data_IF_200717883895
#
_entry.id   IF_200717883895
#
_cell.length_a   1.000
_cell.length_b   1.000
_cell.length_c   1.000
_cell.angle_alpha   90.00
_cell.angle_beta   90.00
_cell.angle_gamma   90.00
#
_symmetry.space_group_name_H-M   'P 1'
#
loop_
_entity.id
_entity.type
_entity.pdbx_description
1 polymer ?
#
# COMPACT_ATOMS: atom_id res chain seq x y z
N UNK A 1 -6.41 -75.70 -39.50
CA UNK A 1 -7.24 -75.26 -38.42
C UNK A 1 -6.23 -74.59 -36.94
N UNK A 2 -5.37 -73.70 -37.07
CA UNK A 2 -5.09 -73.55 -36.04
C UNK A 2 -3.97 -71.90 -35.95
N UNK A 3 -5.31 -70.91 -36.06
CA UNK A 3 -5.02 -69.61 -36.31
C UNK A 3 -6.00 -68.56 -35.30
N UNK A 4 -7.15 -69.23 -35.25
CA UNK A 4 -7.75 -68.34 -34.41
C UNK A 4 -8.14 -68.60 -32.58
N UNK A 5 -6.78 -69.44 -32.01
CA UNK A 5 -7.06 -69.52 -30.94
C UNK A 5 -5.66 -68.62 -29.99
N UNK A 6 -5.07 -68.30 -30.56
CA UNK A 6 -3.94 -67.56 -29.80
C UNK A 6 -4.32 -65.70 -29.66
N UNK A 7 -5.55 -65.08 -30.45
CA UNK A 7 -5.89 -63.53 -30.46
C UNK A 7 -6.97 -63.58 -29.23
N UNK A 8 -7.42 -64.54 -28.54
CA UNK A 8 -8.14 -64.79 -27.39
C UNK A 8 -7.56 -64.05 -25.94
N UNK A 9 -6.32 -64.83 -25.95
CA UNK A 9 -5.60 -64.85 -24.78
C UNK A 9 -5.14 -63.92 -24.30
N UNK A 10 -4.80 -62.76 -25.28
CA UNK A 10 -4.07 -60.99 -25.27
C UNK A 10 -4.99 -60.28 -25.00
N UNK A 11 -6.64 -60.19 -25.10
CA UNK A 11 -7.38 -58.76 -24.74
C UNK A 11 -7.65 -59.34 -23.15
N UNK A 12 -7.82 -60.76 -22.85
CA UNK A 12 -8.04 -61.40 -21.37
C UNK A 12 -6.94 -60.32 -20.02
N UNK A 13 -5.39 -60.63 -20.39
CA UNK A 13 -4.50 -60.10 -19.49
C UNK A 13 -4.16 -58.54 -19.50
N UNK A 14 -5.10 -57.72 -20.43
CA UNK A 14 -4.49 -56.60 -20.35
C UNK A 14 -6.25 -55.73 -19.90
N UNK A 15 -7.43 -56.92 -19.28
CA UNK A 15 -8.06 -56.27 -18.51
C UNK A 15 -8.72 -56.82 -17.15
N UNK A 16 -7.24 -57.37 -16.68
CA UNK A 16 -7.05 -57.85 -15.67
C UNK A 16 -5.82 -56.59 -14.57
N UNK A 17 -5.18 -55.83 -15.42
CA UNK A 17 -4.42 -54.78 -14.38
C UNK A 17 -5.51 -53.61 -14.53
N UNK A 18 -6.47 -53.43 -15.01
CA UNK A 18 -7.32 -52.31 -14.32
C UNK A 18 -8.36 -52.75 -13.37
N UNK A 19 -8.30 -53.92 -12.78
CA UNK A 19 -9.48 -53.78 -11.70
C UNK A 19 -8.63 -53.81 -9.95
N UNK A 20 -7.41 -53.53 -9.92
CA UNK A 20 -6.78 -53.74 -8.92
C UNK A 20 -6.04 -52.85 -8.03
N UNK A 21 -6.76 -51.30 -9.01
CA UNK A 21 -6.76 -49.93 -7.88
C UNK A 21 -7.74 -49.18 -8.01
N UNK A 22 -8.81 -49.43 -7.37
CA UNK A 22 -9.65 -48.99 -6.83
C UNK A 22 -10.26 -49.99 -5.88
N UNK A 23 -9.65 -48.85 -5.02
CA UNK A 23 -10.22 -49.28 -3.16
C UNK A 23 -9.00 -48.71 -2.32
N UNK A 24 -8.95 -47.79 -1.76
CA UNK A 24 -8.01 -46.81 -0.90
C UNK A 24 -7.69 -45.29 -0.71
N UNK A 25 -8.92 -45.14 -0.70
CA UNK A 25 -8.97 -43.78 -0.26
C UNK A 25 -10.49 -43.23 0.35
N UNK A 26 -10.83 -43.27 1.74
CA UNK A 26 -12.03 -42.45 2.01
C UNK A 26 -12.17 -41.37 2.08
N UNK A 27 -12.65 -41.06 0.80
CA UNK A 27 -13.76 -39.46 0.53
C UNK A 27 -14.74 -40.04 1.50
N UNK A 28 -14.75 -39.12 2.22
CA UNK A 28 -15.37 -38.07 3.40
C UNK A 28 -16.08 -37.61 2.75
N UNK A 29 -17.54 -37.28 1.43
CA UNK A 29 -18.18 -36.51 0.73
C UNK A 29 -18.04 -35.29 2.22
N UNK A 30 -17.14 -34.07 2.03
CA UNK A 30 -17.66 -32.70 2.86
C UNK A 30 -17.19 -31.96 0.93
N UNK A 31 -18.63 -31.31 0.86
CA UNK A 31 -18.97 -30.28 -0.20
C UNK A 31 -17.53 -29.48 -0.56
N UNK A 32 -17.50 -29.87 -1.89
CA UNK A 32 -16.58 -28.66 -2.20
C UNK A 32 -18.18 -27.87 -3.05
N UNK A 33 -18.66 -26.91 -2.16
CA UNK A 33 -18.54 -25.50 -2.49
C UNK A 33 -17.60 -25.56 -3.15
N UNK A 34 -17.87 -25.37 -4.49
CA UNK A 34 -16.88 -24.26 -5.11
C UNK A 34 -17.70 -22.40 -4.76
N UNK A 35 -16.75 -22.55 -3.42
CA UNK A 35 -16.77 -21.12 -3.28
C UNK A 35 -15.84 -20.57 -4.50
N UNK A 36 -16.47 -19.89 -5.70
CA UNK A 36 -16.05 -19.03 -6.32
C UNK A 36 -15.38 -18.25 -5.41
N UNK A 37 -14.12 -17.88 -5.02
CA UNK A 37 -13.08 -17.09 -4.86
C UNK A 37 -13.46 -15.86 -5.94
N UNK A 38 -14.40 -14.80 -6.13
CA UNK A 38 -14.01 -13.84 -6.17
C UNK A 38 -12.77 -13.09 -5.51
N UNK A 39 -11.89 -13.64 -6.49
CA UNK A 39 -10.84 -12.31 -6.13
C UNK A 39 -11.28 -11.50 -5.77
N UNK A 40 -11.35 -10.92 -4.30
CA UNK A 40 -11.90 -9.20 -4.29
C UNK A 40 -10.80 -9.02 -5.20
N UNK A 41 -10.93 -7.91 -5.97
CA UNK A 41 -9.98 -6.89 -6.66
C UNK A 41 -9.25 -5.89 -5.78
N UNK A 42 -8.39 -5.31 -6.02
CA UNK A 42 -7.94 -4.02 -6.04
C UNK A 42 -8.75 -3.09 -5.85
N UNK A 43 -8.91 -2.05 -5.22
CA UNK A 43 -9.59 -1.06 -5.70
C UNK A 43 -9.54 0.50 -5.42
N UNK A 44 -9.52 1.49 -6.50
CA UNK A 44 -9.13 2.40 -5.65
C UNK A 44 -10.22 3.31 -4.76
N UNK A 45 -10.22 3.95 -3.93
CA UNK A 45 -10.96 4.68 -3.25
C UNK A 45 -10.38 6.06 -2.64
N UNK A 46 -11.23 6.60 -2.85
CA UNK A 46 -10.69 8.39 -2.56
C UNK A 46 -8.63 8.67 -3.17
N UNK A 47 -8.27 7.87 -4.25
CA UNK A 47 -6.95 7.63 -4.83
C UNK A 47 -6.31 6.98 -3.97
N UNK A 48 -6.68 6.46 -2.94
CA UNK A 48 -5.54 4.98 -2.58
C UNK A 48 -6.92 3.63 -2.74
N UNK A 49 -5.00 3.27 -3.40
CA UNK A 49 -5.75 1.91 -3.47
C UNK A 49 -5.57 0.82 -2.21
N UNK A 50 -7.10 0.70 -2.70
CA UNK A 50 -7.54 -0.30 -1.74
C UNK A 50 -7.25 -2.18 -1.78
N UNK A 51 -6.11 -2.94 -1.66
CA UNK A 51 -5.74 -3.76 -1.71
C UNK A 51 -6.82 -5.14 -1.05
N UNK A 52 -6.77 -5.92 -1.56
CA UNK A 52 -7.83 -6.85 -1.65
C UNK A 52 -7.68 -7.70 0.37
N UNK A 53 -6.65 -7.48 0.92
CA UNK A 53 -5.84 -8.45 1.81
C UNK A 53 -5.73 -6.93 3.21
N UNK A 54 -5.99 -5.38 2.86
CA UNK A 54 -6.19 -4.18 3.51
C UNK A 54 -7.66 -3.63 3.38
N UNK A 55 -8.01 -3.82 5.25
CA UNK A 55 -9.26 -2.97 5.37
C UNK A 55 -9.12 -1.76 6.05
N UNK A 56 -7.67 -1.29 6.40
CA UNK A 56 -7.40 -0.33 7.09
C UNK A 56 -6.39 0.37 6.32
N UNK A 57 -5.85 1.72 6.21
CA UNK A 57 -4.90 2.13 5.62
C UNK A 57 -3.50 2.29 7.13
N UNK A 58 -2.87 1.43 6.87
CA UNK A 58 -1.42 1.31 7.98
C UNK A 58 -0.26 2.04 7.63
N UNK A 59 0.15 2.84 8.35
CA UNK A 59 0.88 3.41 8.45
C UNK A 59 2.46 2.89 9.33
N UNK A 60 3.05 2.39 9.28
CA UNK A 60 4.27 2.39 9.94
C UNK A 60 5.53 2.78 10.09
N UNK A 61 6.08 2.74 11.19
CA UNK A 61 7.24 3.63 11.13
C UNK A 61 8.47 3.02 12.37
N UNK A 62 9.89 3.33 11.53
CA UNK A 62 10.88 2.64 11.99
C UNK A 62 12.10 3.32 11.95
N UNK A 63 12.78 3.62 12.31
CA UNK A 63 14.39 3.64 12.84
C UNK A 63 15.58 2.83 12.31
N UNK A 64 16.07 3.27 10.85
CA UNK A 64 17.23 2.65 10.64
C UNK A 64 18.00 3.70 10.87
N UNK A 65 18.37 4.66 10.72
CA UNK A 65 19.52 5.97 11.16
C UNK A 65 20.47 5.24 12.56
N UNK A 66 21.54 5.47 12.19
CA UNK A 66 22.99 5.23 13.19
C UNK A 66 22.70 6.17 14.22
N UNK A 67 22.37 7.34 13.83
CA UNK A 67 22.40 8.85 14.73
C UNK A 67 21.11 8.46 16.10
N UNK A 68 21.51 8.57 17.20
CA UNK A 68 21.30 8.09 18.45
C UNK A 68 20.90 9.24 19.35
N UNK A 69 20.90 10.43 18.74
CA UNK A 69 21.18 11.97 19.46
C UNK A 69 19.81 12.33 19.62
N UNK A 70 18.47 11.43 19.20
CA UNK A 70 17.45 11.70 19.57
C UNK A 70 16.37 10.93 20.93
N UNK A 71 16.97 9.50 20.60
CA UNK A 71 16.24 9.05 21.59
C UNK A 71 14.81 8.78 21.04
N UNK A 72 14.56 8.29 20.43
CA UNK A 72 13.24 7.51 18.95
C UNK A 72 13.14 6.11 19.33
N UNK A 73 12.45 6.08 20.78
CA UNK A 73 11.71 4.72 20.86
C UNK A 73 10.28 4.84 19.67
N UNK A 74 10.03 3.26 19.96
CA UNK A 74 8.78 3.27 18.68
C UNK A 74 7.83 3.73 19.38
N UNK A 75 7.20 4.06 20.81
CA UNK A 75 6.07 4.07 21.05
C UNK A 75 6.11 6.13 21.20
N UNK A 76 7.27 6.66 21.13
CA UNK A 76 7.43 8.20 20.59
C UNK A 76 7.25 8.54 19.60
N UNK A 77 7.52 7.29 18.32
CA UNK A 77 7.52 7.18 17.03
C UNK A 77 5.98 7.47 16.80
N UNK A 78 5.68 6.59 16.64
CA UNK A 78 3.78 5.74 17.02
C UNK A 78 3.41 7.53 17.49
N UNK A 79 3.68 7.42 18.49
CA UNK A 79 2.26 8.94 19.05
C UNK A 79 3.11 9.92 18.36
N UNK A 80 3.78 10.45 17.58
CA UNK A 80 4.66 11.49 17.07
C UNK A 80 3.85 11.78 15.14
N UNK A 81 4.01 10.14 14.75
CA UNK A 81 3.13 10.18 13.67
C UNK A 81 1.54 10.33 13.67
N UNK A 82 1.13 9.77 14.59
CA UNK A 82 -0.13 9.68 14.63
C UNK A 82 -0.66 10.76 15.12
N UNK A 83 -0.18 12.00 16.19
CA UNK A 83 -0.29 13.61 16.66
C UNK A 83 -0.20 13.80 15.06
N UNK A 84 0.72 13.56 14.55
CA UNK A 84 0.42 15.08 12.80
C UNK A 84 -0.32 14.48 11.63
N UNK A 85 -0.90 13.15 11.92
CA UNK A 85 -1.98 12.62 11.09
C UNK A 85 -3.22 12.98 11.78
N UNK A 86 -3.31 13.15 12.73
CA UNK A 86 -4.74 13.72 13.24
C UNK A 86 -4.85 15.03 12.90
N UNK A 87 -3.76 15.97 12.82
CA UNK A 87 -3.83 17.26 12.74
C UNK A 87 -4.05 17.27 11.24
N UNK A 88 -3.60 16.62 10.44
CA UNK A 88 -4.40 16.54 8.74
C UNK A 88 -5.79 16.42 8.90
N UNK A 89 -5.64 15.28 9.55
CA UNK A 89 -7.45 14.69 9.28
C UNK A 89 -8.46 16.37 9.86
N UNK A 90 -7.96 17.59 10.92
CA UNK A 90 -8.60 18.17 11.46
C UNK A 90 -8.46 19.04 10.02
N UNK A 91 -7.66 19.29 9.40
CA UNK A 91 -7.56 20.10 7.94
C UNK A 91 -9.13 19.90 7.17
N UNK A 92 -9.62 21.34 7.26
CA UNK A 92 -11.01 21.19 6.21
C UNK A 92 -10.48 20.90 4.69
N UNK A 93 -8.92 21.06 4.20
CA UNK A 93 -8.64 20.56 3.11
C UNK A 93 -8.90 18.83 2.75
N UNK A 94 -8.44 18.15 4.19
CA UNK A 94 -8.53 16.67 3.78
C UNK A 94 -9.67 16.22 4.91
N UNK A 95 -10.37 17.10 5.40
CA UNK A 95 -11.17 16.22 6.33
C UNK A 95 -12.44 15.52 5.57
N UNK A 96 -12.39 15.32 4.21
CA UNK A 96 -13.33 14.39 3.49
C UNK A 96 -12.98 13.28 2.72
N UNK A 97 -11.55 13.48 2.46
CA UNK A 97 -10.62 12.52 1.79
C UNK A 97 -11.02 11.23 2.55
N UNK A 98 -10.61 11.07 4.39
CA UNK A 98 -10.67 10.17 5.43
C UNK A 98 -11.82 9.72 5.37
N UNK A 99 -13.15 10.49 4.54
CA UNK A 99 -14.60 10.03 5.67
C UNK A 99 -14.57 8.00 4.85
N UNK A 100 -14.24 7.17 5.88
CA UNK A 100 -14.53 5.63 5.78
C UNK A 100 -13.14 5.44 5.32
N UNK A 101 -12.29 5.61 5.87
CA UNK A 101 -10.90 5.03 5.55
C UNK A 101 -10.41 5.21 6.99
N UNK A 102 -10.01 3.88 7.81
CA UNK A 102 -9.66 3.72 9.39
C UNK A 102 -7.98 3.92 8.86
N UNK A 103 -7.34 4.91 9.54
CA UNK A 103 -5.71 5.09 9.93
C UNK A 103 -5.24 4.57 10.96
N UNK A 104 -4.27 3.53 11.21
CA UNK A 104 -3.41 3.51 12.37
C UNK A 104 -1.72 3.24 11.98
N UNK A 105 -1.25 3.62 12.90
CA UNK A 105 0.07 4.09 13.18
C UNK A 105 0.76 2.77 14.10
N UNK A 106 1.67 1.72 13.32
CA UNK A 106 2.34 0.83 14.11
C UNK A 106 3.52 1.12 14.11
N UNK A 107 4.16 0.56 15.14
CA UNK A 107 5.59 0.96 14.87
C UNK A 107 6.36 -0.80 13.98
N UNK A 108 7.71 -0.68 13.55
CA UNK A 108 8.27 -1.84 12.82
C UNK A 108 7.03 -1.93 11.53
N UNK A 109 7.92 -2.07 10.51
CA UNK A 109 7.64 -2.59 9.03
C UNK A 109 7.66 -3.93 8.68
N UNK A 110 6.81 -4.43 7.77
CA UNK A 110 6.84 -6.01 7.23
C UNK A 110 7.93 -6.00 7.08
N UNK A 111 8.31 -5.06 5.92
CA UNK A 111 9.28 -4.83 4.88
C UNK A 111 10.37 -3.99 5.17
N UNK A 112 11.55 -4.23 4.36
CA UNK A 112 12.20 -3.21 4.74
C UNK A 112 12.41 -2.19 3.52
N UNK A 113 13.42 -0.29 3.98
CA UNK A 113 13.07 0.10 2.72
C UNK A 113 14.35 -0.36 1.85
N UNK A 114 13.50 -0.05 0.79
CA UNK A 114 14.43 -0.47 -0.66
C UNK A 114 15.75 0.44 -0.30
N UNK A 115 15.65 1.96 -0.34
CA UNK A 115 16.32 2.68 -0.57
C UNK A 115 18.03 2.91 0.30
N UNK A 116 17.42 1.83 1.93
CA UNK A 116 19.14 1.93 2.22
C UNK A 116 20.17 0.61 2.06
N UNK A 117 19.24 0.43 0.96
CA UNK A 117 20.63 -0.96 0.55
C UNK A 117 21.74 -0.20 -0.32
N UNK A 118 22.90 -0.37 -0.14
CA UNK A 118 24.00 0.01 -0.79
C UNK A 118 23.87 0.27 -2.77
N UNK A 119 23.72 -0.72 -3.33
CA UNK A 119 23.45 -0.37 -4.52
C UNK A 119 22.15 -0.18 -4.91
N UNK A 120 21.31 0.44 -3.88
CA UNK A 120 19.89 0.46 -3.71
C UNK A 120 19.99 2.29 -5.29
N UNK A 121 19.09 2.13 -6.33
CA UNK A 121 18.61 3.57 -6.95
C UNK A 121 17.29 3.78 -6.59
N UNK A 122 17.11 5.31 -6.80
CA UNK A 122 15.54 5.06 -6.43
C UNK A 122 14.87 5.42 -8.31
N UNK A 123 13.56 4.55 -7.62
CA UNK A 123 12.96 4.01 -9.08
C UNK A 123 12.60 4.95 -9.65
N UNK A 124 12.35 6.14 -9.47
CA UNK A 124 11.65 7.36 -10.01
C UNK A 124 12.88 8.59 -10.24
N UNK A 125 13.63 9.10 -9.45
CA UNK A 125 14.61 9.93 -9.64
C UNK A 125 15.93 9.49 -10.06
N UNK A 126 16.59 8.60 -9.97
CA UNK A 126 17.71 7.89 -10.66
C UNK A 126 17.87 8.29 -12.32
N UNK A 127 16.35 8.20 -12.96
CA UNK A 127 16.44 7.48 -14.39
C UNK A 127 16.61 6.64 -14.48
N UNK A 128 16.44 5.39 -14.07
CA UNK A 128 16.34 4.19 -13.96
C UNK A 128 15.53 3.73 -13.21
N UNK A 129 14.53 2.92 -13.83
CA UNK A 129 13.66 2.84 -13.42
C UNK A 129 13.27 1.15 -13.20
N UNK A 130 13.42 0.67 -11.87
CA UNK A 130 13.52 -0.54 -11.22
C UNK A 130 12.89 -0.65 -10.11
N UNK A 131 11.25 -0.73 -9.98
CA UNK A 131 10.67 -1.28 -9.01
C UNK A 131 10.17 -2.31 -8.36
N UNK A 132 10.34 -2.70 -7.58
CA UNK A 132 10.27 -4.04 -6.45
C UNK A 132 8.35 -3.89 -7.28
N UNK A 133 8.46 -5.25 -7.61
CA UNK A 133 7.47 -5.66 -8.31
C UNK A 133 7.08 -7.17 -7.18
N UNK A 134 5.83 -7.29 -6.28
CA UNK A 134 5.29 -8.10 -5.83
C UNK A 134 3.84 -9.50 -5.83
N UNK A 135 3.89 -10.17 -5.36
CA UNK A 135 3.03 -10.93 -5.59
C UNK A 135 1.95 -10.41 -4.58
N UNK A 136 1.99 -10.31 -3.70
CA UNK A 136 0.76 -10.12 -1.93
C UNK A 136 1.43 -8.50 -2.05
N UNK A 137 0.32 -7.83 -1.77
CA UNK A 137 0.56 -6.24 -0.70
C UNK A 137 1.18 -6.48 0.41
N UNK A 138 1.81 -5.89 0.91
CA UNK A 138 1.99 -5.64 2.73
C UNK A 138 0.98 -5.19 3.25
N UNK A 139 0.86 -6.00 4.39
CA UNK A 139 -0.57 -4.80 5.05
C UNK A 139 -0.42 -3.35 5.26
N UNK A 140 0.71 -2.68 5.17
CA UNK A 140 1.37 -1.49 5.34
C UNK A 140 0.99 -0.93 4.24
N UNK A 141 0.58 0.27 4.06
CA UNK A 141 0.65 1.23 2.76
C UNK A 141 1.25 2.09 2.56
N UNK A 142 2.06 2.30 3.78
CA UNK A 142 2.98 3.29 4.19
C UNK A 142 4.25 3.27 5.16
N UNK A 143 5.39 3.33 4.38
CA UNK A 143 6.00 3.04 5.61
C UNK A 143 6.91 4.68 5.83
N UNK A 144 7.00 5.12 6.85
CA UNK A 144 8.26 6.16 7.61
C UNK A 144 9.41 5.89 8.07
N UNK A 145 10.72 5.91 7.38
CA UNK A 145 11.95 5.61 7.40
C UNK A 145 12.67 6.48 8.07
N UNK A 146 13.22 6.49 9.86
CA UNK A 146 13.91 7.04 9.80
C UNK A 146 15.37 7.10 9.73
N UNK A 147 16.11 7.67 8.36
CA UNK A 147 17.47 7.37 7.92
C UNK A 147 18.52 7.58 8.38
N UNK A 148 19.42 7.95 7.98
CA UNK A 148 21.07 8.35 7.75
C UNK A 148 20.65 9.77 6.63
N UNK A 149 21.39 10.81 6.90
CA UNK A 149 21.48 12.05 5.88
C UNK A 149 22.12 11.88 4.49
N UNK A 150 22.84 10.55 4.64
CA UNK A 150 23.63 10.26 3.57
C UNK A 150 22.46 9.64 2.39
N UNK A 151 21.78 8.79 2.95
CA UNK A 151 21.01 7.86 2.13
C UNK A 151 19.88 9.68 1.61
N UNK A 152 19.62 10.32 2.16
CA UNK A 152 18.62 11.15 1.82
C UNK A 152 19.56 12.12 0.65
N UNK A 153 20.59 12.49 0.62
CA UNK A 153 21.64 12.82 0.20
C UNK A 153 22.09 12.01 -1.17
N UNK A 154 22.16 11.29 -0.74
CA UNK A 154 22.36 9.99 -2.32
C UNK A 154 20.90 10.02 -3.01
N UNK A 155 19.56 9.86 -2.85
CA UNK A 155 18.62 9.94 -3.38
C UNK A 155 17.75 10.78 -3.70
N UNK A 156 18.02 12.00 -2.78
CA UNK A 156 16.93 12.95 -3.11
C UNK A 156 17.52 14.21 -3.00
N UNK A 157 18.46 14.59 -2.96
CA UNK A 157 19.19 15.89 -3.05
C UNK A 157 18.33 16.91 -3.22
N UNK A 158 18.23 16.35 -5.08
CA UNK A 158 17.32 17.39 -6.14
C UNK A 158 15.97 16.82 -5.94
N UNK A 159 15.38 15.83 -5.49
CA UNK A 159 14.35 15.88 -5.39
C UNK A 159 13.39 16.94 -4.59
N UNK A 160 11.85 16.75 -5.28
CA UNK A 160 10.79 17.59 -4.49
C UNK A 160 10.49 17.18 -3.57
N UNK A 161 10.72 15.89 -3.28
CA UNK A 161 9.96 14.95 -2.12
C UNK A 161 10.94 14.04 -1.61
N UNK A 162 10.39 13.52 -0.42
CA UNK A 162 11.44 11.94 0.43
C UNK A 162 10.46 10.76 -0.20
N UNK A 163 9.57 10.78 -0.86
CA UNK A 163 9.13 9.64 -0.97
C UNK A 163 9.19 9.07 -2.12
N UNK A 164 9.55 7.28 -2.20
CA UNK A 164 9.87 6.59 -2.94
C UNK A 164 8.73 5.73 -3.03
N UNK A 165 8.28 4.77 -3.92
CA UNK A 165 7.67 3.27 -4.39
C UNK A 165 8.16 2.77 -4.04
N UNK A 166 7.51 1.50 -2.99
CA UNK A 166 8.40 0.50 -2.36
C UNK A 166 8.07 -1.34 -2.67
N UNK A 167 6.56 -0.97 -3.04
CA UNK A 167 6.34 -2.10 -3.88
C UNK A 167 5.36 -1.89 -4.57
N UNK A 168 5.07 -2.56 -5.91
CA UNK A 168 4.43 -2.56 -7.12
C UNK A 168 3.64 -3.83 -7.38
N UNK A 169 2.56 -3.92 -6.75
CA UNK A 169 1.46 -5.19 -7.51
C UNK A 169 0.90 -5.28 -9.07
N UNK A 170 0.70 -6.14 -9.40
CA UNK A 170 0.87 -6.27 -11.35
C UNK A 170 -0.99 -7.04 -11.39
N UNK A 171 -1.69 -6.45 -11.40
CA UNK A 171 -2.86 -7.17 -11.75
C UNK A 171 -3.60 -6.85 -13.14
N UNK A 172 -3.91 -7.67 -13.77
CA UNK A 172 -4.41 -7.63 -15.04
C UNK A 172 -4.29 -6.87 -16.48
N UNK A 173 -2.61 -6.69 -16.42
CA UNK A 173 -1.66 -5.87 -16.90
C UNK A 173 -1.17 -4.55 -16.64
N UNK A 174 -2.12 -4.31 -15.58
CA UNK A 174 -1.30 -2.96 -15.22
C UNK A 174 -0.86 -3.21 -13.70
N UNK A 175 0.52 -2.30 -13.33
CA UNK A 175 1.17 -2.38 -12.15
C UNK A 175 1.17 -1.71 -11.57
N UNK A 176 0.10 -1.14 -10.13
CA UNK A 176 0.28 -0.11 -9.35
C UNK A 176 0.33 -0.05 -8.11
N UNK A 177 0.83 1.07 -7.55
CA UNK A 177 1.61 1.48 -6.64
C UNK A 177 0.77 0.84 -5.59
N UNK A 178 1.16 -0.08 -4.59
CA UNK A 178 0.57 -0.62 -3.30
C UNK A 178 1.25 -0.30 -1.85
N UNK A 179 3.01 0.17 -1.87
CA UNK A 179 3.23 0.64 -0.62
C UNK A 179 4.29 1.41 -0.96
N UNK A 180 4.26 2.87 -0.37
CA UNK A 180 5.25 4.14 -0.85
C UNK A 180 5.78 4.14 0.62
N UNK A 181 7.37 4.63 0.58
CA UNK A 181 8.30 5.14 1.52
C UNK A 181 8.25 6.60 2.01
N UNK A 182 8.60 6.72 3.02
CA UNK A 182 8.91 8.29 3.42
C UNK A 182 10.28 8.53 3.80
N UNK A 183 11.21 8.84 3.91
CA UNK A 183 12.81 9.19 4.16
C UNK A 183 12.54 10.35 4.78
N UNK A 184 13.13 10.13 6.12
CA UNK A 184 13.65 11.54 7.04
C UNK A 184 14.53 11.17 7.85
N UNK A 185 15.18 12.54 8.10
CA UNK A 185 16.69 11.97 8.79
C UNK A 185 15.97 12.28 10.39
N UNK A 186 16.54 11.69 10.89
CA UNK A 186 16.40 11.50 13.05
C UNK A 186 16.57 13.55 13.04
N UNK A 187 16.78 14.17 12.50
CA UNK A 187 16.61 15.46 12.63
C UNK A 187 15.02 16.32 12.11
N UNK A 188 14.77 16.13 10.86
CA UNK A 188 13.47 16.41 10.61
C UNK A 188 12.36 15.88 11.11
N UNK A 189 12.71 14.58 11.23
CA UNK A 189 11.45 13.63 12.27
C UNK A 189 11.23 14.16 13.94
N UNK A 190 12.15 14.82 14.32
CA UNK A 190 12.19 15.40 15.26
C UNK A 190 11.33 17.08 15.39
N UNK A 191 11.68 17.76 14.22
CA UNK A 191 10.84 19.14 13.77
C UNK A 191 9.68 18.35 13.13
N UNK A 192 8.73 17.48 13.06
CA UNK A 192 7.79 16.78 12.61
C UNK A 192 6.54 18.15 12.77
N UNK A 193 6.26 18.84 13.76
CA UNK A 193 5.58 20.20 13.58
C UNK A 193 5.66 21.17 12.00
N UNK A 194 7.08 20.84 10.99
CA UNK A 194 7.48 21.58 10.17
C UNK A 194 6.25 21.20 8.78
N UNK A 195 6.48 22.18 7.84
CA UNK A 195 5.96 22.30 6.65
C UNK A 195 6.10 21.32 5.74
N UNK A 196 7.71 20.69 5.84
CA UNK A 196 8.55 19.80 5.08
C UNK A 196 7.71 18.23 5.11
N UNK A 197 7.53 17.97 6.83
CA UNK A 197 6.84 16.23 6.85
C UNK A 197 5.27 16.55 6.45
N UNK A 198 4.70 17.69 6.95
CA UNK A 198 3.45 17.71 6.56
C UNK A 198 3.44 17.33 5.05
N UNK A 199 4.17 18.19 4.15
CA UNK A 199 4.28 18.22 2.59
C UNK A 199 4.13 16.44 2.45
N UNK A 200 5.29 16.01 2.61
CA UNK A 200 5.28 14.65 2.83
C UNK A 200 4.82 13.74 3.01
N UNK A 201 3.66 14.03 4.14
CA UNK A 201 2.73 13.00 4.41
C UNK A 201 1.51 12.91 3.33
N UNK A 202 1.33 14.32 2.82
CA UNK A 202 0.28 14.43 2.03
C UNK A 202 0.67 13.63 0.52
N UNK A 203 2.04 13.31 0.12
CA UNK A 203 2.57 12.71 -1.05
C UNK A 203 2.28 11.15 -0.48
N UNK A 204 2.92 10.98 0.69
CA UNK A 204 3.07 9.31 1.22
C UNK A 204 1.18 8.66 1.16
N UNK A 205 0.67 9.84 1.67
CA UNK A 205 -0.97 9.01 1.52
C UNK A 205 -1.78 9.50 0.33
N UNK A 206 -1.29 9.29 -0.75
CA UNK A 206 -1.82 9.93 -2.36
C UNK A 206 -2.92 11.15 -2.10
N UNK A 207 -2.64 12.27 -1.18
CA UNK A 207 -3.13 13.51 -1.73
C UNK A 207 -2.22 14.81 -1.93
N UNK A 208 -1.45 14.10 -3.27
CA UNK A 208 -1.19 14.90 -4.18
C UNK A 208 -1.82 16.05 -5.18
N UNK A 209 -2.92 15.76 -5.36
CA UNK A 209 -4.34 16.40 -5.83
C UNK A 209 -4.53 17.68 -5.09
N UNK A 210 -4.29 17.52 -3.42
CA UNK A 210 -5.17 18.42 -2.57
C UNK A 210 -4.23 19.72 -2.42
N UNK A 211 -2.41 19.07 -2.80
CA UNK A 211 -1.48 19.93 -2.58
C UNK A 211 -1.40 21.11 -3.71
N UNK A 212 -2.09 20.83 -4.56
CA UNK A 212 -2.24 22.30 -5.74
C UNK A 212 -2.65 23.08 -5.34
N UNK A 213 -2.55 24.50 -5.27
CA UNK A 213 -3.37 25.45 -4.78
C UNK A 213 -5.07 25.06 -6.02
N UNK A 214 -6.09 25.42 -5.48
CA UNK A 214 -7.41 25.14 -6.07
C UNK A 214 -7.35 26.28 -6.62
N UNK A 215 -7.68 25.87 -8.35
CA UNK A 215 -8.04 27.09 -9.52
C UNK A 215 -8.78 28.27 -9.04
N UNK A 216 -8.48 29.36 -9.46
CA UNK A 216 -9.32 30.66 -8.87
C UNK A 216 -10.78 30.22 -8.84
N UNK A 217 -11.10 29.50 -9.88
CA UNK A 217 -12.14 29.44 -10.58
C UNK A 217 -12.93 28.72 -9.34
N UNK A 218 -12.19 27.23 -9.15
CA UNK A 218 -13.01 26.78 -7.73
C UNK A 218 -13.26 27.76 -6.48
N UNK A 219 -12.11 28.33 -5.83
CA UNK A 219 -11.97 29.21 -4.64
C UNK A 219 -13.24 30.20 -4.88
N UNK A 220 -13.26 30.86 -6.06
CA UNK A 220 -14.67 31.34 -6.73
C UNK A 220 -15.67 31.37 -6.02
N UNK A 221 -16.14 30.06 -6.87
CA UNK A 221 -17.26 29.27 -6.03
C UNK A 221 -17.45 28.54 -5.50
N UNK A 222 -16.67 28.11 -4.11
CA UNK A 222 -16.72 27.75 -2.88
C UNK A 222 -16.78 28.89 -2.32
N UNK A 223 -16.93 30.28 -2.46
CA UNK A 223 -16.97 31.35 -1.95
C UNK A 223 -18.51 31.94 -2.14
N UNK A 224 -19.07 31.87 -3.54
CA UNK A 224 -20.38 31.88 -3.88
C UNK A 224 -21.30 31.13 -2.82
N UNK A 225 -20.56 29.71 -3.00
CA UNK A 225 -21.86 28.77 -2.47
C UNK A 225 -21.63 28.60 -0.66
N UNK A 226 -20.71 29.31 -0.07
CA UNK A 226 -20.54 30.01 1.37
C UNK A 226 -21.40 31.02 1.56
N UNK A 227 -21.38 32.02 0.60
CA UNK A 227 -21.98 33.25 0.76
C UNK A 227 -23.66 32.97 0.78
N UNK A 228 -24.15 32.02 -0.27
CA UNK A 228 -25.79 31.70 -0.54
C UNK A 228 -26.11 30.62 0.99
N UNK A 229 -25.63 30.39 0.80
CA UNK A 229 -25.34 29.49 1.97
C UNK A 229 -25.87 30.35 3.62
N UNK A 230 -25.14 31.08 3.73
CA UNK A 230 -25.28 32.26 4.69
C UNK A 230 -26.59 33.42 4.77
N UNK A 231 -26.90 33.35 3.65
CA UNK A 231 -28.26 34.42 3.07
C UNK A 231 -29.51 33.85 3.17
N UNK A 232 -29.54 32.07 2.96
CA UNK A 232 -30.16 31.90 3.04
C UNK A 232 -30.36 30.97 4.55
N UNK A 233 -30.08 30.93 5.50
CA UNK A 233 -30.06 30.81 7.06
C UNK A 233 -30.14 31.84 7.43
N UNK A 234 -30.09 33.26 7.25
CA UNK A 234 -30.37 34.71 7.80
C UNK A 234 -31.88 35.01 7.28
N UNK A 235 -32.57 34.47 5.92
CA UNK A 235 -33.79 34.21 5.20
C UNK A 235 -34.55 33.44 6.27
N UNK A 236 -34.40 32.42 6.92
CA UNK A 236 -35.06 31.59 7.62
C UNK A 236 -35.52 31.84 9.46
N UNK A 237 -35.08 33.36 9.59
CA UNK A 237 -34.83 33.41 10.99
C UNK A 237 -35.58 34.40 11.35
#
# INVERSE_FOLDING_TARGET
>A
MRKHLLLTSIVVLILTMTAGYVLGNDNTLVGINEISSEHKKSKFKSGILQTTNRDKYLVCVENFSHDNSNNLTSDKMIKKVQQSIDKFKQNHKFKGIYEGITLEVIANCSFSPHLIDENAVHPIYSGIYEPRRIEQAPQEALGIFIVDEDIVDKHFRDAPTRWSPEALLCEEGECNEVTKGIYVTSKEFKELSGQKLKDELAYGLSLESTLQPMSKEKEDKLKEKKEKLKESKESDK
#
